data_IF_287519930141
#
_entry.id   IF_287519930141
#
_cell.length_a   1.000
_cell.length_b   1.000
_cell.length_c   1.000
_cell.angle_alpha   90.00
_cell.angle_beta   90.00
_cell.angle_gamma   90.00
#
_symmetry.space_group_name_H-M   'P 1'
#
loop_
_entity.id
_entity.type
_entity.pdbx_description
1 polymer ?
#
# COMPACT_ATOMS: atom_id res chain seq x y z
N UNK A 1 -18.66 22.99 17.66
CA UNK A 1 -18.07 22.26 16.72
C UNK A 1 -17.80 22.56 15.64
N UNK A 2 -16.68 22.36 14.85
CA UNK A 2 -16.48 23.11 13.45
C UNK A 2 -16.93 22.91 12.21
N UNK A 3 -17.72 23.26 11.45
CA UNK A 3 -18.37 22.85 10.54
C UNK A 3 -17.55 22.71 9.28
N UNK A 4 -17.59 22.61 8.29
CA UNK A 4 -16.81 22.65 7.09
C UNK A 4 -15.97 24.04 6.12
N UNK A 5 -17.63 24.89 6.83
CA UNK A 5 -16.70 26.46 6.37
C UNK A 5 -15.48 26.94 7.23
N UNK A 6 -15.50 26.49 8.65
CA UNK A 6 -14.42 26.90 9.60
C UNK A 6 -13.03 26.01 9.09
N UNK A 7 -13.55 24.65 9.16
CA UNK A 7 -12.41 23.60 8.13
C UNK A 7 -11.34 24.34 7.11
N UNK A 8 -12.36 25.05 5.98
CA UNK A 8 -11.86 25.27 4.65
C UNK A 8 -11.91 26.98 4.84
N UNK A 9 -12.01 27.75 6.03
CA UNK A 9 -11.69 29.26 5.71
C UNK A 9 -10.12 29.08 6.69
N UNK A 10 -9.51 28.07 7.60
CA UNK A 10 -8.59 27.77 8.08
C UNK A 10 -7.90 27.78 6.79
N UNK A 11 -7.57 26.70 5.92
CA UNK A 11 -7.18 25.97 4.89
C UNK A 11 -6.74 27.26 3.72
N UNK A 12 -5.35 27.77 3.79
CA UNK A 12 -4.74 28.71 2.75
C UNK A 12 -4.52 27.99 1.33
N UNK A 13 -5.23 28.95 0.65
CA UNK A 13 -5.27 28.64 -1.15
C UNK A 13 -3.76 28.91 -1.46
N UNK A 14 -3.13 28.04 -2.10
CA UNK A 14 -1.35 27.83 -2.46
C UNK A 14 -1.75 28.30 -3.88
N UNK A 15 -0.92 28.60 -4.29
CA UNK A 15 -0.30 28.59 -5.90
C UNK A 15 -0.69 27.33 -6.49
N UNK A 16 -0.69 27.58 -7.57
CA UNK A 16 -1.41 26.22 -8.68
C UNK A 16 0.54 25.57 -9.55
N UNK A 17 0.59 24.88 -9.02
CA UNK A 17 1.76 24.80 -9.74
C UNK A 17 1.89 23.03 -10.45
N UNK A 18 2.50 23.34 -11.79
CA UNK A 18 2.41 21.87 -12.69
C UNK A 18 3.26 21.38 -12.35
N UNK A 19 3.34 20.34 -11.83
CA UNK A 19 4.32 18.39 -11.16
C UNK A 19 4.88 17.84 -12.60
N UNK A 20 3.55 17.52 -13.58
CA UNK A 20 3.78 16.97 -14.05
C UNK A 20 3.14 16.70 -15.75
N UNK A 21 3.40 16.24 -16.62
CA UNK A 21 2.34 15.90 -18.04
C UNK A 21 2.28 14.09 -17.92
N UNK A 22 0.98 13.96 -18.34
CA UNK A 22 0.75 12.73 -18.79
C UNK A 22 0.21 12.76 -20.16
N UNK A 23 0.15 11.51 -20.95
CA UNK A 23 -0.42 11.16 -22.00
C UNK A 23 -1.90 11.49 -22.15
N UNK A 24 -2.57 11.51 -23.36
CA UNK A 24 -3.63 12.73 -24.24
C UNK A 24 -3.48 14.17 -23.71
N UNK A 25 -2.65 14.65 -23.47
CA UNK A 25 -1.88 16.36 -23.46
C UNK A 25 -2.81 16.62 -22.33
N UNK A 26 -2.43 15.44 -21.07
CA UNK A 26 -3.00 16.28 -19.33
C UNK A 26 -1.66 16.81 -18.79
N UNK A 27 -2.45 17.84 -18.38
CA UNK A 27 -1.03 18.65 -17.73
C UNK A 27 -1.65 18.30 -16.21
N UNK A 28 -0.53 17.95 -15.07
CA UNK A 28 -0.93 17.84 -13.54
C UNK A 28 -0.56 18.65 -12.68
N UNK A 29 -1.20 19.08 -12.13
CA UNK A 29 -1.39 20.33 -11.26
C UNK A 29 -1.14 19.53 -9.55
N UNK A 30 -0.73 20.39 -8.94
CA UNK A 30 -0.46 20.24 -7.19
C UNK A 30 -1.16 21.91 -6.82
N UNK A 31 -2.37 22.11 -6.16
CA UNK A 31 -2.72 22.94 -5.32
C UNK A 31 -3.54 22.52 -4.10
N UNK A 32 -3.38 23.10 -3.23
CA UNK A 32 -3.55 22.78 -1.82
C UNK A 32 -3.46 21.27 -1.51
N UNK A 33 -4.52 20.40 -1.20
CA UNK A 33 -4.55 18.93 -0.84
C UNK A 33 -4.93 18.40 -2.07
N UNK A 34 -5.03 18.51 -3.32
CA UNK A 34 -5.48 18.63 -4.87
C UNK A 34 -4.17 17.78 -5.40
N UNK A 35 -4.43 17.12 -6.49
CA UNK A 35 -3.59 16.50 -7.86
C UNK A 35 -4.59 16.41 -8.12
N UNK A 36 -4.04 17.70 -9.87
CA UNK A 36 -5.10 18.18 -10.32
C UNK A 36 -4.86 17.53 -11.51
N UNK A 37 -5.51 16.87 -12.85
CA UNK A 37 -5.36 16.25 -13.69
C UNK A 37 -6.31 17.14 -14.72
N UNK A 38 -5.44 18.43 -15.74
CA UNK A 38 -6.17 19.16 -16.84
C UNK A 38 -6.37 18.68 -18.64
N UNK A 39 -7.05 17.87 -18.59
CA UNK A 39 -6.86 17.56 -20.15
C UNK A 39 -7.44 18.59 -20.97
N UNK A 40 -6.19 18.69 -22.27
CA UNK A 40 -6.44 19.42 -22.85
C UNK A 40 -6.87 19.55 -24.57
N UNK A 41 -7.29 17.49 -24.54
CA UNK A 41 -7.76 17.49 -25.81
C UNK A 41 -8.90 16.82 -24.95
N UNK A 42 -9.64 16.23 -26.46
CA UNK A 42 -11.15 15.44 -25.90
C UNK A 42 -11.07 14.14 -25.03
N UNK A 43 -11.39 14.04 -24.02
CA UNK A 43 -11.24 12.44 -23.28
C UNK A 43 -12.33 12.10 -22.93
N UNK A 44 -12.46 10.98 -22.45
CA UNK A 44 -13.22 10.11 -21.58
C UNK A 44 -12.46 9.22 -20.65
N UNK A 45 -13.88 9.32 -19.28
CA UNK A 45 -13.46 8.64 -18.16
C UNK A 45 -14.24 7.91 -17.59
N UNK A 46 -13.31 6.98 -17.22
CA UNK A 46 -14.11 6.00 -16.71
C UNK A 46 -13.97 5.78 -14.63
N UNK A 47 -14.63 5.88 -14.17
CA UNK A 47 -14.11 6.42 -13.18
C UNK A 47 -14.92 5.20 -11.87
N UNK A 48 -14.09 4.49 -11.09
CA UNK A 48 -14.39 3.54 -9.80
C UNK A 48 -14.58 4.05 -8.68
N UNK A 49 -15.27 3.99 -7.54
CA UNK A 49 -15.24 4.51 -6.78
C UNK A 49 -16.96 4.76 -6.76
N UNK A 50 -17.41 6.00 -5.63
CA UNK A 50 -18.73 6.40 -4.81
C UNK A 50 -19.17 7.49 -5.76
N UNK A 51 -19.33 7.28 -7.40
CA UNK A 51 -20.04 8.35 -7.78
C UNK A 51 -21.07 7.91 -8.57
N UNK A 52 -22.54 8.32 -8.92
CA UNK A 52 -23.66 8.42 -9.58
C UNK A 52 -23.63 7.94 -11.00
N UNK A 53 -22.01 8.60 -11.46
CA UNK A 53 -22.00 7.78 -12.85
C UNK A 53 -20.79 7.24 -12.89
N UNK A 54 -20.33 6.18 -13.53
CA UNK A 54 -19.09 5.83 -13.83
C UNK A 54 -18.44 6.36 -15.23
N UNK A 55 -19.33 6.61 -16.24
CA UNK A 55 -18.90 7.23 -17.26
C UNK A 55 -18.81 9.01 -17.05
N UNK A 56 -17.88 9.60 -17.82
CA UNK A 56 -17.53 10.99 -17.96
C UNK A 56 -16.89 11.42 -19.41
N UNK A 57 -17.66 12.52 -19.76
CA UNK A 57 -17.61 13.15 -20.94
C UNK A 57 -16.99 14.25 -21.04
N UNK A 58 -15.84 14.36 -21.51
CA UNK A 58 -15.13 16.04 -21.60
C UNK A 58 -15.05 16.52 -20.14
N UNK A 59 -14.74 16.04 -18.92
CA UNK A 59 -14.66 16.41 -17.54
C UNK A 59 -13.62 17.82 -17.51
N UNK A 60 -13.86 18.60 -16.67
CA UNK A 60 -13.15 20.02 -16.79
C UNK A 60 -11.66 19.53 -16.03
N UNK A 61 -11.96 18.35 -15.44
CA UNK A 61 -10.48 18.30 -13.99
C UNK A 61 -10.97 16.57 -14.30
N UNK A 62 -10.26 16.16 -13.60
CA UNK A 62 -9.75 14.80 -12.80
C UNK A 62 -9.05 15.10 -11.56
N UNK A 63 -9.47 15.01 -10.14
CA UNK A 63 -8.97 15.14 -9.20
C UNK A 63 -8.69 13.63 -8.14
N UNK A 64 -7.24 13.57 -7.36
CA UNK A 64 -7.52 13.26 -6.49
C UNK A 64 -6.59 14.05 -5.31
N UNK A 65 -7.79 13.98 -3.99
CA UNK A 65 -7.96 15.18 -2.75
C UNK A 65 -7.67 14.24 -1.77
N UNK A 66 -6.88 14.95 -0.61
CA UNK A 66 -6.15 14.66 1.05
C UNK A 66 -7.05 14.82 1.71
N UNK A 67 -7.19 13.99 2.69
CA UNK A 67 -8.82 14.30 3.96
C UNK A 67 -6.51 14.62 4.73
N UNK A 68 -5.76 14.86 4.61
CA UNK A 68 -4.69 14.59 5.82
C UNK A 68 -4.26 15.74 6.02
N UNK A 69 -4.50 15.81 7.43
CA UNK A 69 -4.06 17.09 8.10
C UNK A 69 -5.30 18.35 7.83
N UNK A 70 -6.37 17.95 7.75
CA UNK A 70 -7.78 18.41 8.14
C UNK A 70 -7.77 18.00 9.05
N UNK A 71 -8.38 18.93 10.23
CA UNK A 71 -9.51 18.75 11.63
C UNK A 71 -10.11 18.11 11.45
N UNK A 72 -10.37 17.30 10.03
CA UNK A 72 -11.41 15.75 10.24
C UNK A 72 -11.28 14.64 10.90
N UNK A 73 -10.08 14.52 11.63
CA UNK A 73 -10.06 13.72 12.33
C UNK A 73 -11.03 13.51 13.84
N UNK A 74 -11.20 15.53 14.01
CA UNK A 74 -12.11 16.03 15.19
C UNK A 74 -13.54 16.16 14.83
N UNK A 75 -13.54 16.29 13.54
CA UNK A 75 -15.01 16.76 12.92
C UNK A 75 -16.26 15.16 13.06
N UNK A 76 -16.68 15.29 13.57
CA UNK A 76 -17.93 14.41 13.82
C UNK A 76 -18.31 13.30 12.17
N UNK A 77 -17.96 13.98 11.39
CA UNK A 77 -18.70 13.88 9.93
C UNK A 77 -17.43 13.02 9.73
N UNK A 78 -16.04 13.45 9.26
CA UNK A 78 -14.84 13.08 9.32
C UNK A 78 -14.51 11.59 8.40
N UNK A 79 -15.45 10.77 8.82
CA UNK A 79 -14.92 9.38 8.12
C UNK A 79 -16.70 9.50 7.19
N UNK A 80 -17.45 9.69 7.50
CA UNK A 80 -18.70 9.82 6.62
C UNK A 80 -18.78 10.25 5.25
N UNK A 81 -19.29 9.34 4.27
CA UNK A 81 -19.09 9.60 2.29
C UNK A 81 -19.44 11.06 2.55
N UNK A 82 -20.60 11.24 3.05
CA UNK A 82 -21.56 12.63 2.28
C UNK A 82 -20.74 13.48 3.14
N UNK A 83 -20.24 13.46 3.79
CA UNK A 83 -19.18 15.01 4.61
C UNK A 83 -17.96 15.47 3.51
N UNK A 84 -17.46 14.25 3.30
CA UNK A 84 -15.94 14.24 2.05
C UNK A 84 -16.18 14.84 1.22
N UNK A 85 -17.93 14.28 0.49
CA UNK A 85 -18.15 14.91 -1.01
C UNK A 85 -18.33 16.60 -0.59
N UNK A 86 -19.10 17.07 0.39
CA UNK A 86 -19.68 18.15 0.48
C UNK A 86 -17.90 19.28 0.41
N UNK A 87 -17.09 18.52 1.32
CA UNK A 87 -16.05 19.14 1.86
C UNK A 87 -14.83 19.30 0.38
N UNK A 88 -14.86 18.23 -0.41
CA UNK A 88 -14.46 18.44 -1.95
C UNK A 88 -14.77 19.06 -2.75
N UNK A 89 -16.15 18.83 -2.70
CA UNK A 89 -16.97 20.16 -3.28
C UNK A 89 -16.64 21.41 -3.15
N UNK A 90 -16.32 21.94 -1.74
CA UNK A 90 -16.06 23.29 -1.63
C UNK A 90 -14.99 24.01 -1.84
N UNK A 91 -13.66 22.78 -1.18
CA UNK A 91 -12.48 23.17 -1.90
C UNK A 91 -12.06 23.12 -3.50
N UNK A 92 -12.80 22.16 -4.39
CA UNK A 92 -12.84 22.71 -5.71
C UNK A 92 -13.71 23.91 -6.52
N UNK A 93 -14.66 24.62 -5.56
CA UNK A 93 -14.94 25.26 -5.96
C UNK A 93 -14.05 26.90 -5.82
N UNK A 94 -13.07 26.72 -4.27
CA UNK A 94 -12.43 27.51 -4.20
C UNK A 94 -11.20 27.85 -4.58
N UNK A 95 -10.71 26.37 -5.24
CA UNK A 95 -9.63 26.39 -6.40
C UNK A 95 -9.86 26.80 -8.06
N UNK A 96 -11.28 27.52 -8.38
CA UNK A 96 -11.65 27.59 -9.36
C UNK A 96 -12.20 26.50 -9.78
N UNK A 97 -12.37 25.13 -9.68
CA UNK A 97 -13.19 24.29 -10.29
C UNK A 97 -14.54 24.18 -10.48
N UNK A 98 -15.38 23.45 -11.18
CA UNK A 98 -16.57 23.20 -10.97
C UNK A 98 -16.93 22.17 -10.47
N UNK A 99 -16.89 21.55 -9.39
CA UNK A 99 -17.24 20.37 -8.85
C UNK A 99 -18.38 19.15 -9.83
N UNK A 100 -19.36 20.01 -10.60
CA UNK A 100 -20.50 19.52 -11.51
C UNK A 100 -19.71 18.60 -13.09
N UNK A 101 -18.35 19.29 -12.81
CA UNK A 101 -17.84 19.29 -14.17
C UNK A 101 -15.94 18.55 -14.14
N UNK A 102 -15.92 18.16 -12.71
CA UNK A 102 -15.22 17.55 -12.06
C UNK A 102 -15.07 16.09 -11.79
N UNK A 103 -14.29 14.87 -12.45
CA UNK A 103 -14.24 13.74 -11.85
C UNK A 103 -13.23 13.61 -10.17
N UNK A 104 -14.04 13.07 -9.24
CA UNK A 104 -13.16 13.30 -7.84
C UNK A 104 -12.89 12.21 -7.79
N UNK A 105 -11.73 11.74 -6.66
CA UNK A 105 -11.26 10.85 -5.88
C UNK A 105 -10.39 11.31 -4.74
N UNK A 106 -10.27 10.52 -3.70
CA UNK A 106 -10.44 10.85 -2.56
C UNK A 106 -9.55 9.76 -1.62
N UNK A 107 -8.30 10.54 -1.12
CA UNK A 107 -7.63 9.72 -0.39
C UNK A 107 -7.21 9.83 0.98
N UNK A 108 -7.05 9.38 1.85
CA UNK A 108 -5.83 10.08 2.85
C UNK A 108 -4.55 9.97 2.66
N UNK A 109 -3.66 9.83 1.76
CA UNK A 109 -2.36 10.33 1.31
C UNK A 109 -2.23 11.26 1.24
N UNK A 110 -0.44 12.28 0.96
CA UNK A 110 -0.07 13.67 1.48
C UNK A 110 0.01 13.94 -0.44
N UNK A 111 -0.28 14.35 -1.13
CA UNK A 111 -0.46 14.67 -2.47
C UNK A 111 1.09 15.14 -3.28
N UNK A 112 2.18 15.67 -2.10
CA UNK A 112 3.12 15.95 -2.36
C UNK A 112 4.03 13.90 -2.82
N UNK A 113 3.28 13.22 -2.27
CA UNK A 113 3.76 11.90 -2.54
C UNK A 113 3.39 10.91 -3.68
N UNK A 114 2.53 11.69 -4.69
CA UNK A 114 1.81 11.20 -5.11
C UNK A 114 3.08 11.15 -6.46
N UNK A 115 2.82 10.06 -6.83
CA UNK A 115 4.19 9.36 -8.54
C UNK A 115 3.57 8.94 -9.55
N UNK A 116 3.94 9.84 -10.59
CA UNK A 116 3.73 10.36 -12.11
C UNK A 116 4.59 8.95 -13.01
N UNK A 117 4.06 8.06 -13.50
CA UNK A 117 5.15 7.59 -14.54
C UNK A 117 4.82 7.41 -15.86
N UNK A 118 5.05 7.82 -17.29
CA UNK A 118 4.72 7.64 -18.93
C UNK A 118 5.60 6.38 -19.32
N UNK A 119 4.68 5.93 -20.06
CA UNK A 119 5.57 4.36 -20.97
C UNK A 119 4.96 4.62 -22.31
N UNK A 120 5.73 3.74 -22.76
CA UNK A 120 5.17 3.88 -24.28
C UNK A 120 5.25 2.02 -24.78
N UNK A 121 3.52 1.84 -25.14
CA UNK A 121 3.74 0.19 -25.56
C UNK A 121 4.80 -0.04 -27.17
N UNK A 122 4.80 -1.39 -27.34
CA UNK A 122 5.53 -2.10 -28.15
C UNK A 122 5.26 -1.52 -29.43
N UNK A 123 3.39 -1.06 -29.54
CA UNK A 123 2.65 -0.52 -30.78
C UNK A 123 2.92 1.14 -30.79
N UNK A 124 3.50 1.55 -29.97
CA UNK A 124 3.65 3.13 -29.79
C UNK A 124 2.22 3.66 -29.05
N UNK A 125 2.12 3.11 -28.94
CA UNK A 125 0.70 3.78 -27.37
C UNK A 125 0.87 4.01 -25.91
N UNK A 126 0.84 5.62 -26.00
CA UNK A 126 1.42 6.19 -24.46
C UNK A 126 0.42 6.01 -23.51
N UNK A 127 0.73 5.40 -22.43
CA UNK A 127 -0.02 5.16 -21.25
C UNK A 127 0.97 5.88 -19.95
N UNK A 128 0.08 6.73 -19.14
CA UNK A 128 0.72 7.16 -17.71
C UNK A 128 -0.37 6.92 -16.65
N UNK A 129 0.26 6.74 -15.76
CA UNK A 129 0.02 6.46 -14.41
C UNK A 129 -0.01 7.86 -13.66
N UNK A 130 -1.06 8.21 -12.38
CA UNK A 130 -0.32 8.90 -12.19
C UNK A 130 -1.30 7.91 -10.29
N UNK A 131 -0.23 7.81 -9.09
CA UNK A 131 -0.34 7.26 -8.42
C UNK A 131 -0.47 7.94 -6.79
N UNK A 132 -1.32 7.60 -6.04
CA UNK A 132 -1.22 7.93 -4.57
C UNK A 132 -1.33 6.65 -3.69
N UNK A 133 -0.50 6.06 -2.89
CA UNK A 133 -0.80 4.93 -2.31
C UNK A 133 -0.28 4.87 -0.98
N UNK A 134 -1.26 4.87 0.28
CA UNK A 134 -0.55 4.26 1.22
C UNK A 134 -1.81 3.48 2.40
N UNK A 135 -1.25 2.63 2.53
CA UNK A 135 -2.13 1.25 3.27
C UNK A 135 -1.24 0.88 4.87
N UNK A 136 -0.69 1.54 5.53
CA UNK A 136 -0.01 1.28 7.14
C UNK A 136 -1.47 0.90 7.88
N UNK A 137 -2.31 2.07 7.73
CA UNK A 137 -3.73 2.05 8.91
C UNK A 137 -4.55 1.22 8.34
N UNK A 138 -4.66 0.81 6.61
CA UNK A 138 -5.71 0.04 6.61
C UNK A 138 -5.87 -0.43 5.91
N UNK A 139 -4.55 -1.61 5.50
CA UNK A 139 -3.79 -2.61 4.52
C UNK A 139 -4.83 -3.78 4.70
N UNK A 140 -5.40 -4.29 3.73
CA UNK A 140 -6.56 -5.25 3.85
C UNK A 140 -6.26 -6.06 2.69
N UNK A 141 -7.01 -7.34 2.61
CA UNK A 141 -6.93 -8.36 1.58
C UNK A 141 -8.29 -8.83 0.98
N UNK A 142 -8.65 -8.63 0.21
CA UNK A 142 -9.82 -8.87 -0.60
C UNK A 142 -10.40 -10.17 0.08
N UNK A 143 -11.53 -10.70 1.20
CA UNK A 143 -12.50 -11.53 1.92
C UNK A 143 -11.87 -11.73 3.10
N UNK A 144 -10.89 -10.05 4.01
CA UNK A 144 -10.97 -10.24 5.28
C UNK A 144 -12.27 -9.28 5.56
N UNK A 145 -12.07 -9.58 7.39
CA UNK A 145 -13.76 -8.81 7.29
C UNK A 145 -13.99 -7.46 7.14
N UNK A 146 -15.03 -7.38 7.24
CA UNK A 146 -15.91 -5.90 6.53
C UNK A 146 -14.98 -4.81 7.94
N UNK A 147 -14.68 -3.81 7.35
CA UNK A 147 -14.37 -2.50 8.30
C UNK A 147 -15.17 -1.43 7.91
N UNK A 148 -16.09 -1.58 6.90
CA UNK A 148 -17.11 -0.39 6.36
C UNK A 148 -18.63 -0.74 7.26
N UNK A 149 -19.24 0.34 8.35
CA UNK A 149 -20.06 0.43 8.64
C UNK A 149 -21.22 0.64 7.63
N UNK A 150 -22.32 0.34 6.96
CA UNK A 150 -23.16 0.45 6.31
C UNK A 150 -24.45 1.34 7.25
N UNK A 151 -24.34 1.17 8.40
CA UNK A 151 -25.60 2.11 8.49
C UNK A 151 -24.86 3.50 9.44
N UNK A 152 -23.63 3.52 9.54
CA UNK A 152 -23.37 4.64 9.90
C UNK A 152 -22.55 5.78 8.21
N UNK A 153 -22.62 4.66 7.24
CA UNK A 153 -21.64 5.05 6.04
C UNK A 153 -20.13 5.42 6.37
N UNK A 154 -19.39 5.10 7.34
CA UNK A 154 -17.87 5.65 7.57
C UNK A 154 -17.04 4.06 7.83
N UNK A 155 -15.93 4.40 7.70
CA UNK A 155 -14.37 4.22 7.30
C UNK A 155 -14.04 3.35 9.09
N UNK A 156 -13.91 2.80 9.62
CA UNK A 156 -12.91 2.76 10.89
C UNK A 156 -11.34 2.78 10.77
N UNK A 157 -10.81 3.48 9.72
CA UNK A 157 -9.74 3.74 9.50
C UNK A 157 -8.93 4.27 8.33
N UNK A 158 -8.35 5.55 7.78
CA UNK A 158 -7.83 6.09 7.00
C UNK A 158 -6.71 5.39 5.95
N UNK A 159 -7.09 5.40 5.07
CA UNK A 159 -5.69 5.11 4.01
C UNK A 159 -6.56 4.55 2.62
N UNK A 160 -5.93 4.76 1.62
CA UNK A 160 -5.75 4.31 0.23
C UNK A 160 -5.35 4.25 -0.56
N UNK A 161 -5.19 3.71 -2.35
CA UNK A 161 -4.67 4.01 -3.38
C UNK A 161 -5.40 4.47 -4.33
N UNK A 162 -4.92 5.15 -5.02
CA UNK A 162 -6.11 6.16 -5.62
C UNK A 162 -4.78 5.89 -7.04
N UNK A 163 -5.67 5.19 -8.40
CA UNK A 163 -4.77 4.84 -9.76
C UNK A 163 -5.63 5.72 -10.50
N UNK A 164 -4.91 6.60 -11.30
CA UNK A 164 -5.48 7.76 -12.36
C UNK A 164 -4.45 7.19 -13.17
N UNK A 165 -4.88 6.14 -14.62
CA UNK A 165 -4.53 5.88 -15.02
C UNK A 165 -4.90 6.44 -17.09
N UNK A 166 -3.85 7.19 -17.69
CA UNK A 166 -4.29 7.50 -19.03
C UNK A 166 -3.86 6.95 -20.21
N UNK A 167 -4.53 6.57 -21.22
CA UNK A 167 -4.73 5.77 -22.38
C UNK A 167 -4.65 6.90 -23.82
N UNK A 168 -3.70 6.72 -24.09
CA UNK A 168 -3.59 8.00 -25.68
C UNK A 168 -4.02 7.23 -27.28
N UNK A 169 -5.30 6.47 -26.73
CA UNK A 169 -5.94 5.90 -28.12
C UNK A 169 -7.62 6.00 -27.21
N UNK A 170 -8.16 5.70 -28.78
CA UNK A 170 -9.52 5.46 -28.72
C UNK A 170 -9.62 3.87 -27.99
N UNK A 171 -10.44 3.68 -26.95
CA UNK A 171 -10.50 2.63 -25.82
C UNK A 171 -12.15 2.45 -25.97
N UNK A 172 -12.92 1.74 -26.26
CA UNK A 172 -14.14 1.25 -25.93
C UNK A 172 -14.59 1.13 -24.23
N UNK A 173 -15.55 0.84 -24.03
CA UNK A 173 -16.23 0.79 -22.71
C UNK A 173 -15.39 -0.53 -22.25
N UNK A 174 -15.71 -2.03 -22.69
CA UNK A 174 -15.02 -2.95 -22.38
C UNK A 174 -13.87 -3.07 -22.03
N UNK A 175 -12.42 -2.67 -23.03
CA UNK A 175 -11.95 -2.53 -23.13
C UNK A 175 -11.08 -1.51 -21.79
N UNK A 176 -11.63 -0.03 -21.37
CA UNK A 176 -11.55 0.60 -20.21
C UNK A 176 -12.16 -0.41 -18.94
N UNK A 177 -12.99 -0.76 -18.71
CA UNK A 177 -13.04 -1.90 -17.65
C UNK A 177 -11.85 -3.07 -17.32
N UNK A 178 -11.19 -3.34 -18.37
CA UNK A 178 -9.87 -4.68 -18.76
C UNK A 178 -9.12 -3.68 -18.29
N UNK A 179 -8.62 -2.15 -18.84
CA UNK A 179 -7.60 -1.57 -18.03
C UNK A 179 -7.46 -1.56 -16.55
N UNK A 180 -8.43 -1.23 -16.30
CA UNK A 180 -9.01 -0.77 -14.29
C UNK A 180 -8.86 -2.16 -13.90
N UNK A 181 -9.24 -2.94 -14.34
CA UNK A 181 -9.07 -4.84 -14.60
C UNK A 181 -7.21 -5.20 -14.19
N UNK A 182 -6.34 -4.70 -15.13
CA UNK A 182 -5.49 -4.88 -15.17
C UNK A 182 -4.62 -4.23 -14.52
N UNK A 183 -5.38 -2.93 -14.08
CA UNK A 183 -4.26 -1.92 -13.15
C UNK A 183 -4.58 -2.13 -11.39
N UNK A 184 -5.57 -3.06 -11.35
CA UNK A 184 -5.85 -3.81 -10.11
C UNK A 184 -5.22 -4.80 -9.59
N UNK A 185 -4.49 -5.55 -10.92
CA UNK A 185 -3.80 -6.61 -10.90
C UNK A 185 -2.73 -6.43 -10.93
N UNK A 186 -2.09 -5.67 -11.23
CA UNK A 186 -0.83 -5.11 -10.99
C UNK A 186 -0.66 -4.09 -9.68
N UNK A 187 -1.74 -3.35 -9.42
CA UNK A 187 -1.55 -3.23 -7.90
C UNK A 187 -1.24 -4.34 -6.84
N UNK A 188 -2.07 -5.47 -7.01
CA UNK A 188 -2.14 -6.30 -5.91
C UNK A 188 -1.00 -7.21 -6.06
N UNK A 189 -0.15 -7.61 -7.11
CA UNK A 189 1.26 -7.96 -7.18
C UNK A 189 2.49 -7.35 -6.46
N UNK A 190 2.00 -5.65 -6.74
CA UNK A 190 2.91 -4.81 -6.10
C UNK A 190 3.04 -4.66 -4.51
N UNK A 191 1.75 -5.16 -3.90
CA UNK A 191 1.81 -5.66 -3.13
C UNK A 191 2.38 -7.06 -2.11
N UNK A 192 1.90 -8.15 -3.19
CA UNK A 192 2.37 -8.83 -2.91
C UNK A 192 4.08 -8.64 -2.44
N UNK A 193 4.68 -8.23 -3.77
CA UNK A 193 5.91 -8.36 -3.87
C UNK A 193 6.50 -7.51 -2.50
N UNK A 194 5.97 -6.39 -2.19
CA UNK A 194 6.14 -6.00 -1.28
C UNK A 194 5.80 -6.60 0.56
N UNK A 195 5.27 -8.01 -0.16
CA UNK A 195 5.39 -8.51 1.53
C UNK A 195 4.06 -7.55 2.14
N UNK A 196 3.51 -6.95 1.73
CA UNK A 196 3.09 -5.78 2.94
C UNK A 196 1.62 -6.81 3.42
N UNK A 197 1.65 -6.39 4.84
CA UNK A 197 0.78 -7.02 5.78
C UNK A 197 -0.70 -6.58 5.63
N UNK A 198 -1.75 -7.38 5.80
CA UNK A 198 -2.98 -7.29 5.93
C UNK A 198 -2.98 -6.80 7.53
N UNK A 199 -4.35 -5.97 8.19
CA UNK A 199 -3.87 -5.42 9.09
C UNK A 199 -5.42 -6.15 10.09
N UNK A 200 -6.10 -7.10 8.93
CA UNK A 200 -7.44 -7.75 9.46
C UNK A 200 -7.30 -9.26 9.38
N UNK A 201 -6.12 -9.52 8.88
CA UNK A 201 -6.07 -11.30 8.91
C UNK A 201 -4.46 -10.99 8.72
N UNK A 202 -4.17 -12.53 9.48
CA UNK A 202 -2.30 -12.51 9.13
C UNK A 202 -2.24 -13.21 7.38
N UNK A 203 -2.64 -12.66 6.38
CA UNK A 203 -2.30 -12.58 5.42
C UNK A 203 -1.28 -11.42 4.68
N UNK A 204 -0.94 -11.71 3.61
CA UNK A 204 -0.51 -10.25 2.92
C UNK A 204 -1.63 -9.79 2.24
N UNK A 205 -1.84 -8.06 2.38
CA UNK A 205 -2.71 -7.12 1.74
C UNK A 205 -3.21 -7.77 0.46
N UNK A 206 -4.16 -6.94 -0.05
CA UNK A 206 -3.89 -6.90 -1.88
C UNK A 206 -4.14 -5.34 -2.10
N UNK A 207 -4.53 -4.87 -1.05
CA UNK A 207 -5.28 -2.77 -1.33
C UNK A 207 -5.43 -2.92 0.02
N UNK A 208 -6.49 -1.61 -0.17
CA UNK A 208 -6.64 -1.10 1.51
C UNK A 208 -8.22 -0.99 0.68
N UNK A 209 -9.38 -1.06 2.03
CA UNK A 209 -10.58 -1.10 1.83
C UNK A 209 -10.89 0.35 0.86
N UNK A 210 -10.71 0.97 0.54
CA UNK A 210 -11.31 1.53 -0.25
C UNK A 210 -10.03 2.64 -1.41
N UNK A 211 -9.91 1.52 -2.21
CA UNK A 211 -9.07 1.52 -3.43
C UNK A 211 -9.87 2.12 -4.77
N UNK A 212 -9.60 3.56 -5.46
CA UNK A 212 -10.05 4.02 -6.24
C UNK A 212 -9.21 3.33 -7.76
N UNK A 213 -9.87 3.45 -8.65
CA UNK A 213 -9.06 3.62 -9.80
C UNK A 213 -10.42 4.35 -11.26
N UNK A 214 -9.47 5.29 -11.49
CA UNK A 214 -9.34 6.07 -12.88
C UNK A 214 -8.98 5.66 -13.86
N UNK A 215 -9.75 5.56 -15.27
CA UNK A 215 -9.25 5.23 -16.41
C UNK A 215 -9.73 6.62 -17.57
N UNK A 216 -9.01 7.41 -17.82
CA UNK A 216 -8.78 8.49 -19.04
C UNK A 216 -8.39 7.40 -20.57
N UNK A 217 -9.32 8.14 -21.32
CA UNK A 217 -8.91 7.40 -22.97
C UNK A 217 -8.96 8.76 -23.97
N UNK A 218 -8.24 9.22 -24.78
CA UNK A 218 -8.54 10.11 -25.76
C UNK A 218 -9.57 9.74 -26.51
N UNK A 219 -10.14 10.48 -26.78
CA UNK A 219 -11.26 10.48 -28.13
C UNK A 219 -11.08 11.11 -29.42
N UNK A 220 -10.83 10.41 -30.28
CA UNK A 220 -10.63 10.94 -31.70
C UNK A 220 -9.12 11.20 -31.94
N UNK A 221 -8.97 9.97 -31.58
CA UNK A 221 -7.48 10.20 -31.42
C UNK A 221 -6.57 9.28 -33.01
N UNK A 222 -7.59 8.66 -33.27
CA UNK A 222 -7.39 8.15 -34.65
C UNK A 222 -6.62 6.51 -34.56
N UNK A 223 -6.38 6.05 -33.41
CA UNK A 223 -5.66 4.86 -32.68
C UNK A 223 -6.59 4.29 -31.95
N UNK A 224 -7.09 3.34 -32.70
CA UNK A 224 -7.95 2.23 -31.95
C UNK A 224 -7.03 1.34 -31.19
N UNK A 225 -7.67 0.83 -29.80
CA UNK A 225 -6.94 -0.02 -28.90
C UNK A 225 -8.49 -0.88 -28.34
N UNK A 226 -8.61 -2.27 -28.57
CA UNK A 226 -9.75 -3.63 -28.69
C UNK A 226 -9.51 -4.11 -27.19
N UNK A 227 -8.46 -3.99 -27.19
CA UNK A 227 -7.67 -5.06 -25.88
C UNK A 227 -6.76 -4.49 -24.76
N UNK A 228 -7.13 -3.89 -23.51
CA UNK A 228 -6.30 -3.89 -22.32
C UNK A 228 -5.85 -4.81 -21.22
N UNK A 229 -6.41 -5.91 -21.74
CA UNK A 229 -5.73 -6.88 -20.66
C UNK A 229 -4.41 -7.38 -20.08
N UNK A 230 -4.34 -7.77 -19.46
CA UNK A 230 -2.97 -8.15 -18.95
C UNK A 230 -2.19 -8.76 -19.95
N UNK A 231 -2.34 -9.65 -20.95
CA UNK A 231 -1.43 -10.25 -22.41
C UNK A 231 -1.52 -9.66 -23.24
N UNK A 232 -2.58 -8.34 -23.20
CA UNK A 232 -1.88 -7.52 -24.31
C UNK A 232 -1.00 -6.47 -24.47
N UNK A 233 -0.58 -5.44 -25.36
CA UNK A 233 0.27 -4.93 -25.56
C UNK A 233 0.49 -3.52 -24.47
N UNK A 234 -0.70 -3.50 -24.55
CA UNK A 234 -1.33 -1.47 -23.99
C UNK A 234 -1.06 -2.26 -22.78
N UNK A 235 -1.96 -3.52 -22.42
CA UNK A 235 -1.92 -4.10 -21.18
C UNK A 235 -0.73 -4.52 -20.09
N UNK A 236 -0.35 -4.60 -20.86
CA UNK A 236 1.40 -4.72 -20.50
C UNK A 236 2.13 -3.40 -19.81
N UNK A 237 2.11 -2.47 -20.76
CA UNK A 237 2.37 -1.04 -20.77
C UNK A 237 1.60 -0.68 -19.36
N UNK A 238 0.23 -1.09 -19.44
CA UNK A 238 -0.75 -0.49 -18.17
C UNK A 238 -0.07 -1.09 -17.15
N UNK A 239 0.37 -2.28 -16.91
CA UNK A 239 0.64 -3.14 -15.80
C UNK A 239 1.76 -2.79 -15.37
N UNK A 240 2.75 -2.51 -16.29
CA UNK A 240 4.16 -1.52 -15.81
C UNK A 240 4.12 -0.22 -15.37
N UNK A 241 3.45 0.68 -15.65
CA UNK A 241 3.43 1.64 -15.80
C UNK A 241 2.84 1.96 -14.39
N UNK A 242 1.56 1.24 -14.00
CA UNK A 242 0.77 1.40 -12.72
C UNK A 242 2.27 0.45 -11.20
N UNK A 243 2.70 -0.23 -12.25
CA UNK A 243 3.77 -0.90 -11.09
C UNK A 243 4.71 -0.04 -11.01
N UNK A 244 5.34 0.80 -11.53
CA UNK A 244 6.76 2.17 -11.49
C UNK A 244 6.36 3.04 -10.51
N UNK A 245 4.83 3.39 -10.45
CA UNK A 245 4.37 4.49 -9.89
C UNK A 245 3.60 4.00 -8.24
N UNK A 246 3.42 2.99 -8.09
CA UNK A 246 3.21 2.51 -6.73
C UNK A 246 4.25 2.16 -6.11
N UNK A 247 4.87 1.41 -6.74
CA UNK A 247 6.77 1.32 -5.76
C UNK A 247 7.22 2.65 -5.10
N UNK A 248 7.06 3.93 -6.22
CA UNK A 248 7.15 4.73 -5.73
C UNK A 248 6.65 5.57 -4.92
N UNK A 249 5.07 5.68 -4.90
CA UNK A 249 3.96 6.19 -4.24
C UNK A 249 4.45 5.46 -2.67
N UNK A 250 4.71 4.56 -2.80
CA UNK A 250 4.46 3.57 -1.51
C UNK A 250 5.76 4.27 -0.86
N UNK A 251 7.11 4.38 -1.61
CA UNK A 251 8.03 4.56 -0.73
C UNK A 251 8.22 5.95 -0.49
N UNK A 252 7.71 7.10 -1.28
CA UNK A 252 7.51 8.50 -0.82
C UNK A 252 6.34 8.58 0.51
N UNK A 253 5.17 7.86 0.49
CA UNK A 253 4.69 7.88 1.33
C UNK A 253 5.00 7.70 2.64
N UNK A 254 5.86 6.60 3.03
CA UNK A 254 5.66 5.80 3.77
C UNK A 254 7.14 4.66 4.11
N UNK A 255 7.91 4.85 3.03
CA UNK A 255 9.01 4.27 2.96
C UNK A 255 8.96 2.95 2.57
N UNK A 256 7.89 2.38 2.25
CA UNK A 256 7.82 0.82 1.91
C UNK A 256 8.09 0.50 0.76
N UNK A 257 9.73 -0.08 0.59
CA UNK A 257 9.93 -0.52 -0.72
C UNK A 257 10.59 -1.54 -0.16
N UNK A 258 11.56 -2.30 -1.46
CA UNK A 258 12.26 -3.73 -1.25
C UNK A 258 13.05 -3.86 -0.21
N UNK A 259 13.67 -3.06 0.48
CA UNK A 259 15.06 -2.80 1.09
C UNK A 259 14.24 -2.35 2.45
N UNK A 260 13.14 -2.14 2.98
CA UNK A 260 12.42 -1.65 4.36
C UNK A 260 11.80 -2.67 4.33
N UNK A 261 11.18 -3.23 3.44
CA UNK A 261 10.61 -5.03 3.74
C UNK A 261 11.92 -5.50 3.79
N UNK A 262 12.94 -6.06 3.12
CA UNK A 262 13.60 -6.78 3.71
C UNK A 262 14.24 -6.65 5.43
N UNK A 263 13.21 -7.08 6.33
CA UNK A 263 13.59 -6.81 7.74
C UNK A 263 12.83 -8.06 8.45
N UNK A 264 13.22 -8.78 9.22
CA UNK A 264 13.06 -9.89 9.93
C UNK A 264 12.01 -9.32 10.85
N UNK A 265 12.09 -8.38 11.32
CA UNK A 265 10.84 -7.79 12.51
C UNK A 265 9.56 -7.40 11.67
N UNK A 266 9.96 -6.55 10.02
CA UNK A 266 8.57 -6.47 9.83
C UNK A 266 7.71 -7.76 8.81
N UNK A 267 8.78 -8.79 8.59
CA UNK A 267 7.71 -9.82 8.47
C UNK A 267 7.46 -10.61 9.06
N UNK A 268 8.19 -10.50 10.46
CA UNK A 268 7.17 -11.43 11.95
C UNK A 268 5.87 -10.41 12.22
N UNK A 269 5.92 -9.42 12.08
CA UNK A 269 5.17 -8.54 12.55
C UNK A 269 3.41 -8.92 11.93
N UNK A 270 3.47 -9.69 10.57
CA UNK A 270 2.65 -10.43 10.35
C UNK A 270 1.90 -11.39 10.92
N UNK A 271 2.83 -11.96 11.60
CA UNK A 271 2.42 -13.44 12.47
C UNK A 271 1.89 -12.87 13.52
N UNK A 272 1.91 -11.49 13.86
CA UNK A 272 1.90 -10.77 15.85
C UNK A 272 3.18 -11.25 16.58
N UNK A 273 4.04 -11.35 15.85
CA UNK A 273 5.32 -11.19 16.38
C UNK A 273 6.33 -10.11 16.32
N UNK A 274 6.26 -9.38 17.46
CA UNK A 274 6.94 -7.74 17.86
C UNK A 274 8.08 -8.23 18.19
N UNK A 275 8.62 -7.03 18.32
CA UNK A 275 10.32 -6.29 18.90
C UNK A 275 9.60 -6.74 20.34
N UNK A 276 8.48 -6.06 21.08
CA UNK A 276 8.45 -6.28 22.30
C UNK A 276 8.52 -7.66 23.05
N UNK A 277 7.39 -8.84 22.51
CA UNK A 277 7.54 -10.05 22.29
C UNK A 277 8.67 -10.63 22.11
N UNK A 278 9.84 -10.52 21.34
CA UNK A 278 10.61 -11.05 21.46
C UNK A 278 11.72 -10.63 22.27
N UNK A 279 11.89 -9.21 23.07
CA UNK A 279 12.45 -9.29 24.50
C UNK A 279 11.67 -9.74 25.74
N UNK A 280 10.55 -10.27 25.22
CA UNK A 280 9.82 -10.69 26.67
C UNK A 280 10.03 -12.19 26.73
N UNK A 281 11.49 -12.66 25.52
CA UNK A 281 11.62 -13.80 25.75
C UNK A 281 13.15 -13.73 26.33
N UNK A 282 13.70 -13.14 26.62
CA UNK A 282 15.06 -12.86 26.74
C UNK A 282 15.11 -13.34 28.17
N UNK A 283 15.84 -14.53 28.85
CA UNK A 283 16.42 -14.45 29.86
C UNK A 283 17.87 -13.93 30.54
N UNK A 284 18.76 -14.24 29.94
CA UNK A 284 19.83 -13.74 30.55
C UNK A 284 20.20 -11.73 30.83
N UNK A 285 20.85 -11.60 31.53
CA UNK A 285 21.30 -10.07 31.37
C UNK A 285 21.97 -9.35 30.64
N UNK A 286 21.08 -8.18 29.43
CA UNK A 286 21.23 -7.47 28.69
C UNK A 286 21.25 -5.84 29.05
N UNK A 287 22.16 -5.17 28.41
CA UNK A 287 21.84 -3.50 28.81
C UNK A 287 20.86 -3.15 27.96
N UNK A 288 20.21 -2.52 28.19
CA UNK A 288 19.05 -1.89 27.23
C UNK A 288 19.59 -1.34 25.45
N UNK A 289 21.09 -0.88 26.13
CA UNK A 289 21.61 -0.10 25.00
C UNK A 289 22.05 -1.42 24.17
N UNK A 290 22.66 -2.43 24.71
CA UNK A 290 23.47 -3.69 23.89
C UNK A 290 21.98 -4.34 23.14
N UNK A 291 20.98 -4.52 23.46
CA UNK A 291 19.86 -4.87 22.59
C UNK A 291 19.31 -3.95 21.44
N UNK A 292 19.21 -2.59 22.15
CA UNK A 292 18.58 -1.84 20.88
C UNK A 292 20.07 -1.72 20.06
N UNK A 293 20.80 -2.02 20.06
CA UNK A 293 21.79 -1.98 18.76
C UNK A 293 21.75 -3.37 17.90
N UNK A 294 21.62 -4.02 18.74
CA UNK A 294 21.82 -5.80 18.50
C UNK A 294 20.58 -5.31 17.34
N UNK A 295 19.25 -5.21 18.03
CA UNK A 295 17.88 -5.33 17.02
C UNK A 295 18.14 -4.46 15.99
N UNK A 296 18.92 -2.92 16.32
CA UNK A 296 19.39 -2.35 14.75
C UNK A 296 20.27 -3.11 13.73
N UNK A 297 20.97 -3.48 14.24
CA UNK A 297 21.70 -4.60 13.07
C UNK A 297 21.05 -5.37 12.50
N UNK A 298 20.14 -6.38 13.50
CA UNK A 298 19.00 -7.45 13.39
C UNK A 298 18.18 -6.81 11.92
N UNK A 299 17.47 -5.18 11.87
CA UNK A 299 16.86 -4.61 11.10
C UNK A 299 17.43 -4.81 9.43
N UNK A 300 18.68 -4.98 9.67
CA UNK A 300 19.64 -4.52 8.26
C UNK A 300 20.07 -5.67 7.54
N UNK A 301 19.54 -6.76 8.64
CA UNK A 301 20.49 -8.25 8.06
C UNK A 301 19.66 -9.45 7.29
N UNK A 302 19.53 -8.65 5.86
CA UNK A 302 19.03 -9.85 5.01
C UNK A 302 19.29 -11.23 4.81
N UNK A 303 20.79 -11.68 5.49
CA UNK A 303 20.68 -13.33 5.72
C UNK A 303 19.62 -13.22 6.86
N UNK A 304 19.55 -12.83 7.79
CA UNK A 304 18.18 -13.48 8.75
C UNK A 304 16.54 -12.84 8.32
N UNK A 305 16.53 -11.96 7.21
CA UNK A 305 15.34 -11.76 6.59
C UNK A 305 14.87 -12.73 5.80
N UNK A 306 16.07 -13.24 5.17
CA UNK A 306 15.67 -14.30 4.09
C UNK A 306 15.00 -15.81 4.97
N UNK A 307 15.91 -15.69 6.04
CA UNK A 307 16.22 -17.26 6.67
C UNK A 307 14.52 -17.19 7.36
N UNK A 308 14.25 -16.04 7.40
CA UNK A 308 12.93 -15.71 8.70
C UNK A 308 11.54 -15.80 7.49
N UNK A 309 11.98 -15.47 6.42
CA UNK A 309 10.98 -15.57 5.19
C UNK A 309 10.34 -16.54 4.66
N UNK A 310 11.94 -17.86 4.80
CA UNK A 310 11.26 -19.22 4.42
C UNK A 310 10.61 -19.70 5.31
N UNK A 311 10.85 -19.35 6.39
CA UNK A 311 10.04 -20.26 7.61
C UNK A 311 9.14 -19.92 7.53
N UNK A 312 8.28 -18.52 7.92
CA UNK A 312 7.25 -17.83 7.12
C UNK A 312 6.44 -18.54 6.12
N UNK A 313 6.91 -18.85 5.42
CA UNK A 313 6.34 -19.58 4.34
C UNK A 313 5.47 -21.36 4.14
N UNK A 314 6.41 -21.29 5.41
CA UNK A 314 5.85 -22.69 6.30
C UNK A 314 4.15 -22.60 6.75
N UNK A 315 4.59 -21.51 7.77
CA UNK A 315 3.36 -20.71 8.60
C UNK A 315 2.29 -20.55 7.90
N UNK A 316 2.58 -20.26 6.33
CA UNK A 316 1.41 -19.75 5.19
C UNK A 316 1.10 -20.60 4.78
N UNK A 317 1.80 -22.19 4.64
CA UNK A 317 1.36 -23.31 4.00
C UNK A 317 0.60 -24.24 5.19
N UNK A 318 0.79 -24.33 6.51
CA UNK A 318 0.42 -24.48 7.13
C UNK A 318 -1.24 -24.07 7.32
N UNK A 319 -1.37 -22.49 7.46
CA UNK A 319 -2.79 -21.91 7.45
C UNK A 319 -3.27 -22.21 6.16
N UNK A 320 -2.72 -22.55 5.30
CA UNK A 320 -3.44 -23.19 3.09
C UNK A 320 -3.80 -24.32 3.49
N UNK A 321 -3.71 -25.14 4.47
CA UNK A 321 -4.20 -26.24 4.41
C UNK A 321 -3.05 -27.29 3.59
N UNK A 322 -2.32 -27.11 3.23
CA UNK A 322 -0.88 -27.06 2.24
C UNK A 322 -0.02 -28.64 2.67
N UNK A 323 0.37 -27.84 4.53
CA UNK A 323 1.18 -29.00 5.12
C UNK A 323 0.47 -29.61 6.48
N UNK A 324 -0.13 -30.42 7.07
CA UNK A 324 0.30 -30.89 8.12
C UNK A 324 0.60 -29.91 9.25
N UNK A 325 0.13 -29.65 10.27
CA UNK A 325 0.31 -28.38 11.38
C UNK A 325 1.68 -28.95 12.08
N UNK A 326 1.39 -30.23 12.04
CA UNK A 326 2.67 -31.19 13.34
C UNK A 326 3.74 -31.00 13.32
N UNK A 327 3.67 -31.64 11.00
CA UNK A 327 4.96 -31.64 10.00
C UNK A 327 5.37 -30.72 9.96
N UNK A 328 4.58 -29.57 9.48
CA UNK A 328 5.00 -28.13 9.31
C UNK A 328 5.84 -27.33 10.21
N UNK A 329 5.68 -27.58 11.41
CA UNK A 329 5.66 -26.75 12.34
C UNK A 329 7.16 -27.58 12.68
N UNK A 330 7.38 -28.97 12.73
CA UNK A 330 8.67 -29.82 12.74
C UNK A 330 9.70 -29.16 11.94
N UNK A 331 9.07 -29.41 10.65
CA UNK A 331 10.33 -28.60 9.41
C UNK A 331 10.60 -27.08 9.43
N UNK A 332 9.67 -26.28 10.09
CA UNK A 332 9.57 -25.07 10.68
C UNK A 332 11.34 -24.88 11.66
N UNK A 333 11.08 -25.77 12.66
CA UNK A 333 12.00 -25.75 13.80
C UNK A 333 13.23 -26.16 13.06
N UNK A 334 13.64 -27.47 12.62
CA UNK A 334 14.72 -27.61 11.71
C UNK A 334 15.59 -26.44 11.30
N UNK A 335 14.56 -25.88 10.41
CA UNK A 335 15.27 -24.88 9.55
C UNK A 335 15.42 -23.90 9.69
N UNK A 336 14.70 -23.24 11.39
CA UNK A 336 14.59 -22.13 11.78
C UNK A 336 16.16 -22.32 12.41
N UNK A 337 16.57 -23.30 13.38
CA UNK A 337 18.19 -23.99 14.06
C UNK A 337 19.01 -24.17 12.93
N UNK A 338 18.73 -24.35 11.72
CA UNK A 338 20.00 -24.60 11.13
C UNK A 338 20.02 -23.42 10.67
N UNK A 339 19.52 -22.41 9.94
CA UNK A 339 19.96 -21.09 9.65
C UNK A 339 20.23 -19.53 10.40
N UNK A 340 19.25 -19.75 11.34
CA UNK A 340 19.50 -18.72 12.53
C UNK A 340 20.39 -18.99 13.49
N UNK A 341 20.93 -20.23 13.83
CA UNK A 341 21.55 -20.62 14.99
C UNK A 341 22.77 -21.09 14.41
N UNK A 342 23.99 -21.21 15.55
CA UNK A 342 25.14 -22.24 15.48
C UNK A 342 25.22 -23.40 16.55
N UNK A 343 25.70 -24.24 15.97
CA UNK A 343 25.87 -25.90 17.03
C UNK A 343 26.27 -25.10 18.48
N UNK A 344 25.48 -25.34 19.62
CA UNK A 344 25.31 -25.21 20.51
C UNK A 344 24.99 -23.53 21.55
N UNK A 345 24.58 -22.96 20.41
CA UNK A 345 23.50 -21.51 20.99
C UNK A 345 22.72 -21.75 21.99
N UNK A 346 22.12 -23.10 21.77
CA UNK A 346 20.93 -22.91 22.50
C UNK A 346 21.34 -23.76 24.34
N UNK A 347 21.13 -23.24 25.09
CA UNK A 347 21.70 -23.35 26.26
C UNK A 347 20.21 -24.42 26.95
N UNK A 348 20.40 -25.31 27.72
CA UNK A 348 19.96 -26.81 28.08
C UNK A 348 18.10 -26.48 27.91
N UNK A 349 17.94 -25.24 28.89
CA UNK A 349 16.37 -24.68 29.28
C UNK A 349 15.34 -24.47 28.48
N UNK A 350 16.09 -23.47 26.96
CA UNK A 350 15.58 -23.10 26.25
C UNK A 350 15.13 -24.32 24.92
N UNK A 351 16.33 -25.36 24.34
CA UNK A 351 16.27 -26.10 23.78
C UNK A 351 15.24 -27.20 24.26
N UNK A 352 14.65 -27.22 25.26
CA UNK A 352 13.45 -27.85 26.23
C UNK A 352 12.67 -27.54 25.66
N UNK A 353 12.52 -25.99 26.36
CA UNK A 353 10.72 -24.76 25.99
C UNK A 353 10.85 -25.19 24.76
N UNK A 354 11.57 -25.29 23.61
CA UNK A 354 11.52 -25.44 21.96
C UNK A 354 10.72 -26.71 21.46
N UNK A 355 11.02 -27.73 22.36
CA UNK A 355 10.58 -28.98 22.15
C UNK A 355 9.14 -29.36 22.28
N UNK A 356 8.71 -28.29 23.44
CA UNK A 356 6.92 -28.24 23.37
C UNK A 356 6.57 -27.65 22.58
N UNK A 357 7.11 -25.94 21.84
CA UNK A 357 6.33 -25.14 20.76
C UNK A 357 5.13 -26.37 20.01
N UNK A 358 4.47 -25.92 19.57
CA UNK A 358 3.61 -26.31 18.89
C UNK A 358 3.37 -25.82 17.27
N UNK A 359 3.65 -23.98 17.56
CA UNK A 359 3.99 -23.44 16.50
C UNK A 359 4.50 -22.54 16.09
N UNK A 360 5.10 -22.41 14.80
CA UNK A 360 5.58 -21.78 13.83
C UNK A 360 6.05 -20.27 14.46
N UNK A 361 5.25 -19.72 14.80
CA UNK A 361 5.38 -18.87 15.24
C UNK A 361 6.35 -18.14 16.64
N UNK A 362 5.40 -19.18 17.66
CA UNK A 362 6.31 -19.47 18.81
C UNK A 362 7.96 -20.01 19.05
N UNK A 363 7.96 -20.59 17.94
CA UNK A 363 9.21 -21.30 17.94
C UNK A 363 10.41 -19.87 17.54
N UNK A 364 9.75 -19.15 15.79
CA UNK A 364 10.55 -18.08 15.52
C UNK A 364 10.78 -16.99 16.50
N UNK A 365 10.03 -16.63 17.77
CA UNK A 365 9.65 -15.86 18.42
C UNK A 365 10.72 -15.92 19.49
N UNK A 366 11.11 -17.83 19.53
CA UNK A 366 12.12 -17.99 21.07
C UNK A 366 13.39 -17.66 19.99
N UNK A 367 13.35 -18.40 19.05
CA UNK A 367 15.03 -18.03 18.18
C UNK A 367 15.54 -16.59 17.79
N UNK A 368 14.21 -15.57 17.74
CA UNK A 368 14.89 -14.50 17.77
C UNK A 368 15.51 -13.50 18.83
N UNK A 369 14.55 -14.52 19.92
CA UNK A 369 14.97 -13.85 20.97
C UNK A 369 16.58 -14.25 21.71
N UNK A 370 16.89 -15.73 21.29
CA UNK A 370 18.18 -16.10 21.39
C UNK A 370 19.37 -14.87 20.50
N UNK A 371 18.90 -15.21 19.31
CA UNK A 371 20.11 -14.90 18.15
C UNK A 371 19.74 -13.28 18.47
N UNK A 372 18.97 -12.21 18.85
CA UNK A 372 18.90 -11.01 19.90
C UNK A 372 19.66 -10.76 20.87
N UNK A 373 19.87 -11.90 21.57
CA UNK A 373 20.47 -11.94 23.26
C UNK A 373 21.82 -12.24 22.30
N UNK A 374 22.12 -13.08 21.89
CA UNK A 374 23.61 -13.11 21.32
C UNK A 374 24.49 -11.98 20.95
N UNK A 375 23.69 -11.58 19.79
CA UNK A 375 24.33 -10.18 20.00
C UNK A 375 24.56 -8.96 20.18
N UNK A 376 23.67 -9.02 21.54
CA UNK A 376 23.82 -8.20 22.45
C UNK A 376 25.08 -8.30 23.42
N UNK A 377 25.24 -9.41 23.74
CA UNK A 377 26.06 -10.06 24.60
C UNK A 377 27.63 -9.81 23.78
N UNK A 378 27.36 -10.15 22.65
CA UNK A 378 29.01 -9.44 22.10
C UNK A 378 29.37 -8.06 21.94
N UNK A 379 28.74 -7.39 21.58
CA UNK A 379 28.26 -5.79 21.93
C UNK A 379 28.67 -5.67 23.38
N UNK A 380 28.32 -6.26 24.27
CA UNK A 380 28.90 -5.61 25.59
C UNK A 380 30.07 -6.01 25.93
N UNK A 381 30.54 -7.29 25.55
CA UNK A 381 32.13 -8.06 25.15
C UNK A 381 33.20 -7.22 24.63
N UNK A 382 32.64 -6.64 23.56
CA UNK A 382 33.53 -5.69 22.75
C UNK A 382 33.92 -4.36 23.47
N UNK A 383 32.74 -3.54 24.37
CA UNK A 383 32.77 -2.64 24.62
C UNK A 383 33.27 -2.45 26.01
#
# INVERSE_FOLDING_TARGET
MFTWEDILEEEPIDERRKVADMCCDIEVFRQCRSLILIPRSEVRVLAGGHHESSFFQNPMAVTNNSSIGVRVENCLMGNKLNANDLYTDERQRRIGLDPKRTVTFGTAAHMDNAAVTNLVSKDGIRVSAAVTAGIRGNGGRAGDPASFDEAERCFEKPGTIVILLAIDADVPDGAMFQAMLTATQSKSCVIQELMAKSLYSPRIATGSGTDQVGVIVRTGSGRAVDDCGASSDVGMAVAQCVRESLFKAFDLQSGMNPETQCDPFVMLSRFGITASRIHDEIRFPCTMASLLQAEAELHKDAYVAACVSAVLQIADDIRLGKTDCRKGAEAAKRLAYDILLEPGDLDPVTRKILSYEETVEGCLSMLMAVLLQKRALKIMEAA
#
